data_IF_791958258820
#
_entry.id   IF_791958258820
#
_cell.length_a   1.000
_cell.length_b   1.000
_cell.length_c   1.000
_cell.angle_alpha   90.00
_cell.angle_beta   90.00
_cell.angle_gamma   90.00
#
_symmetry.space_group_name_H-M   'P 1'
#
loop_
_entity.id
_entity.type
_entity.pdbx_description
1 polymer ?
#
# COMPACT_ATOMS: atom_id res chain seq x y z
N UNK A 1 90.75 -2.18 -40.18
CA UNK A 1 89.00 -1.53 -40.64
C UNK A 1 88.03 -2.52 -39.77
N UNK A 2 87.69 -1.99 -38.64
CA UNK A 2 86.63 -3.36 -37.72
C UNK A 2 85.13 -2.99 -38.40
N UNK A 3 84.62 -4.02 -39.08
CA UNK A 3 83.21 -4.26 -39.37
C UNK A 3 82.47 -3.98 -38.40
N UNK A 4 81.07 -3.09 -38.31
CA UNK A 4 80.64 -3.75 -37.28
C UNK A 4 79.29 -4.00 -37.80
N UNK A 5 78.69 -5.39 -36.93
CA UNK A 5 77.80 -6.34 -37.23
C UNK A 5 76.58 -5.55 -36.55
N UNK A 6 75.85 -4.56 -37.15
CA UNK A 6 74.45 -4.26 -36.38
C UNK A 6 73.34 -4.74 -36.54
N UNK A 7 73.55 -5.93 -35.31
CA UNK A 7 72.08 -6.91 -35.19
C UNK A 7 70.85 -6.10 -35.15
N UNK A 8 70.18 -6.00 -36.48
CA UNK A 8 68.52 -5.20 -36.35
C UNK A 8 67.78 -6.26 -35.77
N UNK A 9 67.19 -6.07 -34.59
CA UNK A 9 66.17 -6.57 -33.75
C UNK A 9 64.70 -6.21 -34.18
N UNK A 10 63.95 -7.07 -34.70
CA UNK A 10 62.58 -6.57 -35.18
C UNK A 10 62.13 -5.81 -34.63
N UNK A 11 61.31 -4.55 -34.33
CA UNK A 11 60.60 -3.81 -33.74
C UNK A 11 59.13 -4.91 -33.42
N UNK A 12 59.13 -5.03 -32.04
CA UNK A 12 57.72 -5.73 -31.49
C UNK A 12 56.64 -4.57 -31.99
N UNK A 13 55.84 -5.63 -32.71
CA UNK A 13 54.57 -4.62 -33.12
C UNK A 13 53.18 -3.69 -32.34
N UNK A 14 53.44 -4.18 -30.48
CA UNK A 14 53.22 -3.79 -30.01
C UNK A 14 53.84 -2.96 -28.59
N UNK A 15 53.73 -1.97 -28.50
CA UNK A 15 54.32 -1.31 -27.57
C UNK A 15 53.39 -2.43 -25.98
N UNK A 16 54.23 -2.02 -25.14
CA UNK A 16 53.38 -2.32 -23.85
C UNK A 16 52.53 -1.45 -23.08
N UNK A 17 53.13 -0.27 -23.27
CA UNK A 17 51.65 0.71 -22.76
C UNK A 17 50.03 0.62 -23.41
N UNK A 18 50.39 0.01 -25.27
CA UNK A 18 49.12 -0.26 -25.93
C UNK A 18 48.61 -1.38 -25.18
N UNK A 19 49.12 -2.69 -24.91
CA UNK A 19 49.26 -3.94 -24.39
C UNK A 19 48.04 -3.73 -23.18
N UNK A 20 48.49 -2.68 -22.05
CA UNK A 20 48.19 -1.89 -20.91
C UNK A 20 46.90 -1.63 -20.76
N UNK A 21 46.84 -0.55 -21.73
CA UNK A 21 45.14 0.41 -22.44
C UNK A 21 44.23 -0.84 -22.53
N UNK A 22 44.83 -1.47 -23.28
CA UNK A 22 43.72 -3.24 -24.21
C UNK A 22 43.09 -3.69 -23.30
N UNK A 23 44.38 -4.30 -21.98
CA UNK A 23 43.73 -5.32 -20.85
C UNK A 23 42.76 -4.50 -19.83
N UNK A 24 43.34 -3.25 -19.53
CA UNK A 24 42.30 -2.43 -18.74
C UNK A 24 40.92 -2.13 -19.27
N UNK A 25 40.73 -1.87 -20.86
CA UNK A 25 39.66 -1.90 -21.60
C UNK A 25 38.54 -2.95 -21.55
N UNK A 26 39.13 -4.14 -21.73
CA UNK A 26 38.81 -5.43 -21.32
C UNK A 26 38.20 -5.65 -20.19
N UNK A 27 38.81 -5.11 -19.39
CA UNK A 27 38.71 -5.45 -17.48
C UNK A 27 37.27 -4.66 -17.28
N UNK A 28 37.17 -3.69 -17.78
CA UNK A 28 36.08 -2.71 -17.43
C UNK A 28 35.38 -3.55 -18.24
N UNK A 29 34.99 -3.84 -19.38
CA UNK A 29 33.52 -4.02 -20.18
C UNK A 29 33.33 -5.65 -19.28
N UNK A 30 34.39 -6.68 -18.75
CA UNK A 30 34.23 -7.37 -17.82
C UNK A 30 33.42 -6.92 -16.86
N UNK A 31 33.69 -5.84 -15.77
CA UNK A 31 33.19 -5.67 -14.60
C UNK A 31 31.65 -5.08 -15.43
N UNK A 32 31.67 -4.38 -16.15
CA UNK A 32 30.01 -3.51 -16.90
C UNK A 32 29.13 -5.04 -16.86
N UNK A 33 29.74 -5.85 -17.54
CA UNK A 33 28.71 -7.17 -18.39
C UNK A 33 28.33 -7.93 -16.44
N UNK A 34 29.35 -8.14 -15.78
CA UNK A 34 28.95 -8.65 -13.89
C UNK A 34 27.76 -7.73 -13.61
N UNK A 35 28.02 -6.52 -14.22
CA UNK A 35 26.91 -4.98 -13.27
C UNK A 35 25.65 -5.80 -13.79
N UNK A 36 25.72 -5.61 -15.02
CA UNK A 36 24.32 -5.51 -16.10
C UNK A 36 23.66 -6.76 -15.53
N UNK A 37 24.31 -8.26 -15.49
CA UNK A 37 23.84 -9.63 -14.70
C UNK A 37 23.26 -9.47 -13.25
N UNK A 38 24.01 -8.83 -12.97
CA UNK A 38 23.61 -8.18 -11.44
C UNK A 38 22.43 -7.40 -11.44
N UNK A 39 22.48 -6.49 -11.93
CA UNK A 39 20.95 -5.68 -12.10
C UNK A 39 19.92 -6.33 -12.88
N UNK A 40 19.76 -7.47 -13.32
CA UNK A 40 18.88 -8.32 -13.86
C UNK A 40 18.24 -9.58 -12.66
N UNK A 41 18.77 -9.78 -11.81
CA UNK A 41 18.31 -10.04 -10.41
C UNK A 41 17.16 -9.68 -10.07
N UNK A 42 15.85 -10.12 -10.39
CA UNK A 42 14.83 -9.40 -9.53
C UNK A 42 14.65 -8.87 -7.92
N UNK A 43 15.67 -9.37 -7.26
CA UNK A 43 15.81 -9.64 -5.74
C UNK A 43 16.17 -8.36 -5.45
N UNK A 44 17.49 -7.27 -6.90
CA UNK A 44 17.72 -6.46 -6.64
C UNK A 44 16.36 -5.34 -6.63
N UNK A 45 15.65 -5.28 -7.31
CA UNK A 45 14.35 -4.21 -7.48
C UNK A 45 13.15 -4.92 -6.23
N UNK A 46 13.20 -5.66 -5.81
CA UNK A 46 12.37 -6.16 -4.51
C UNK A 46 11.81 -5.09 -4.06
N UNK A 47 12.94 -4.51 -3.04
CA UNK A 47 12.85 -2.92 -2.26
C UNK A 47 11.82 -1.49 -3.02
N UNK A 48 11.94 -1.85 -4.62
CA UNK A 48 11.20 -0.60 -5.48
C UNK A 48 9.90 -1.48 -5.46
N UNK A 49 9.49 -2.65 -5.58
CA UNK A 49 8.78 -3.12 -5.97
C UNK A 49 7.25 -3.41 -4.63
N UNK A 50 8.10 -2.63 -3.47
CA UNK A 50 7.40 -2.61 -2.34
C UNK A 50 7.27 -3.89 -1.70
N UNK A 51 7.59 -5.45 -2.48
CA UNK A 51 7.26 -6.77 -1.89
C UNK A 51 7.84 -7.07 -0.86
N UNK A 52 8.53 -6.33 -0.40
CA UNK A 52 8.79 -7.02 1.31
C UNK A 52 7.49 -5.89 2.51
N UNK A 53 7.06 -4.83 2.32
CA UNK A 53 6.01 -4.12 2.75
C UNK A 53 4.74 -5.00 2.53
N UNK A 54 4.96 -5.29 1.06
CA UNK A 54 3.09 -6.06 0.96
C UNK A 54 2.99 -7.37 1.37
N UNK A 55 4.54 -8.02 1.42
CA UNK A 55 4.08 -9.75 1.90
C UNK A 55 3.81 -9.57 3.67
N UNK A 56 4.81 -8.57 4.52
CA UNK A 56 4.36 -7.78 5.92
C UNK A 56 2.78 -7.85 5.90
N UNK A 57 2.34 -7.05 5.15
CA UNK A 57 0.80 -6.75 4.97
C UNK A 57 -0.04 -7.86 5.05
N UNK A 58 0.61 -8.47 4.01
CA UNK A 58 -0.43 -10.06 3.45
C UNK A 58 0.16 -10.93 5.25
N UNK A 59 0.89 -10.99 5.72
CA UNK A 59 0.97 -11.96 6.92
C UNK A 59 0.33 -11.40 7.88
N UNK A 60 0.31 -9.95 7.80
CA UNK A 60 -1.14 -9.21 9.31
C UNK A 60 -2.22 -9.59 8.53
N UNK A 61 -2.63 -9.37 7.70
CA UNK A 61 -4.10 -9.62 6.97
C UNK A 61 -4.30 -11.03 7.56
N UNK A 62 -3.19 -12.44 7.57
CA UNK A 62 -3.64 -13.53 7.10
C UNK A 62 -3.75 -14.13 9.51
N UNK A 63 -3.19 -13.08 10.17
CA UNK A 63 -3.24 -13.39 11.21
C UNK A 63 -3.65 -11.76 12.24
N UNK A 64 -5.20 -11.25 11.90
CA UNK A 64 -4.90 -9.92 12.20
C UNK A 64 -5.50 -9.93 13.52
N UNK A 65 -4.94 -8.93 14.74
CA UNK A 65 -5.04 -9.05 15.63
C UNK A 65 -6.39 -8.97 16.72
N UNK A 66 -6.59 -9.15 17.71
CA UNK A 66 -7.93 -9.52 18.31
C UNK A 66 -9.08 -8.26 18.06
N UNK A 67 -9.62 -7.95 17.76
CA UNK A 67 -10.49 -6.32 17.32
C UNK A 67 -10.81 -6.28 19.55
N UNK A 68 -10.48 -4.75 19.46
CA UNK A 68 -10.64 -4.26 20.66
C UNK A 68 -12.08 -4.40 21.08
N UNK A 69 -12.19 -4.80 22.30
CA UNK A 69 -13.73 -5.11 22.59
C UNK A 69 -14.74 -3.70 22.79
N UNK A 70 -15.98 -3.95 22.54
CA UNK A 70 -16.93 -2.32 22.86
C UNK A 70 -16.63 -2.46 24.31
N UNK A 71 -17.39 -1.01 24.47
CA UNK A 71 -17.53 -0.93 26.28
C UNK A 71 -18.80 -0.41 26.27
N UNK A 72 -19.73 -0.77 25.44
CA UNK A 72 -20.89 -0.64 25.75
C UNK A 72 -21.50 -1.29 24.52
N UNK A 73 -22.94 -1.02 24.49
CA UNK A 73 -24.38 -1.37 23.45
C UNK A 73 -23.79 -0.95 21.79
N UNK A 74 -24.31 -1.65 21.34
CA UNK A 74 -23.37 -1.41 19.68
C UNK A 74 -24.60 -1.78 18.83
N UNK A 75 -24.41 -1.39 17.70
CA UNK A 75 -24.94 -1.83 16.20
C UNK A 75 -24.90 -3.11 16.14
N UNK A 76 -23.67 -3.89 16.42
CA UNK A 76 -23.67 -5.04 16.68
C UNK A 76 -24.84 -6.14 17.48
N UNK A 77 -25.36 -5.38 18.30
CA UNK A 77 -26.33 -6.03 18.94
C UNK A 77 -27.96 -6.06 18.08
N UNK A 78 -28.60 -7.46 18.58
CA UNK A 78 -29.56 -7.53 17.39
C UNK A 78 -30.75 -6.86 18.30
N UNK A 79 -30.74 -6.73 19.21
CA UNK A 79 -32.14 -6.08 19.93
C UNK A 79 -31.48 -4.54 19.58
N UNK A 80 -30.66 -4.07 19.59
CA UNK A 80 -30.25 -2.82 19.05
C UNK A 80 -30.53 -2.36 17.96
N UNK A 81 -30.11 -3.32 16.75
CA UNK A 81 -30.46 -3.23 15.40
C UNK A 81 -31.69 -3.36 14.83
N UNK A 82 -32.84 -4.03 15.70
CA UNK A 82 -34.10 -4.08 15.52
C UNK A 82 -34.96 -3.03 15.73
N UNK A 83 -34.41 -2.25 17.08
CA UNK A 83 -34.90 -0.60 17.40
C UNK A 83 -34.63 -0.16 16.10
N UNK A 84 -33.16 0.07 16.10
CA UNK A 84 -32.76 1.07 15.43
C UNK A 84 -33.38 1.02 13.99
N UNK A 85 -33.31 -0.15 13.30
CA UNK A 85 -34.32 0.10 11.73
C UNK A 85 -35.70 0.39 11.90
N UNK A 86 -36.49 0.39 12.38
CA UNK A 86 -37.95 1.37 13.17
C UNK A 86 -37.69 2.78 12.94
N UNK A 87 -36.72 3.18 14.16
CA UNK A 87 -36.28 4.53 13.84
C UNK A 87 -35.62 4.88 12.56
N UNK A 88 -35.09 4.39 11.58
CA UNK A 88 -34.15 4.77 10.40
C UNK A 88 -35.49 5.03 9.39
N UNK A 89 -36.70 4.74 9.79
CA UNK A 89 -37.88 4.82 9.01
C UNK A 89 -38.22 6.16 9.19
N UNK A 90 -37.84 7.03 10.10
CA UNK A 90 -38.10 8.41 10.26
C UNK A 90 -37.05 9.27 9.47
N UNK A 91 -35.79 8.72 8.93
CA UNK A 91 -35.05 10.00 7.80
C UNK A 91 -35.17 9.98 6.69
N UNK A 92 -35.57 11.23 6.51
CA UNK A 92 -35.60 11.82 5.22
C UNK A 92 -34.02 11.74 4.19
N UNK A 93 -34.20 11.16 2.92
CA UNK A 93 -33.11 11.05 2.31
C UNK A 93 -32.87 12.57 1.46
N UNK A 94 -31.99 12.71 0.85
CA UNK A 94 -31.55 13.79 0.41
C UNK A 94 -31.86 15.25 1.12
N UNK A 95 -32.06 15.54 2.23
CA UNK A 95 -31.96 16.75 2.72
C UNK A 95 -30.31 16.95 3.54
N UNK A 96 -30.20 18.16 3.82
CA UNK A 96 -28.72 18.71 3.92
C UNK A 96 -28.93 19.23 5.91
N UNK A 97 -30.12 19.44 6.34
CA UNK A 97 -30.37 19.55 7.55
C UNK A 97 -30.98 18.78 8.41
N UNK A 98 -30.49 18.28 9.72
CA UNK A 98 -31.32 17.35 9.97
C UNK A 98 -32.73 17.38 10.89
N UNK A 99 -33.57 16.96 10.75
CA UNK A 99 -35.07 17.21 10.99
C UNK A 99 -35.23 17.01 12.33
N UNK A 100 -36.39 17.85 13.20
CA UNK A 100 -36.73 16.80 14.47
C UNK A 100 -37.02 15.98 14.97
N UNK A 101 -37.25 15.12 13.53
CA UNK A 101 -37.69 13.44 13.83
C UNK A 101 -36.60 12.54 14.08
N UNK A 102 -35.66 13.31 13.27
CA UNK A 102 -34.46 12.30 12.79
C UNK A 102 -33.47 12.50 14.08
N UNK A 103 -34.06 13.28 15.04
CA UNK A 103 -32.49 13.39 16.34
C UNK A 103 -32.75 12.17 16.94
N UNK A 104 -33.99 11.03 17.05
CA UNK A 104 -33.97 10.13 18.03
C UNK A 104 -32.89 8.92 17.08
N UNK A 105 -32.64 8.36 15.98
CA UNK A 105 -31.47 8.14 15.22
C UNK A 105 -30.48 8.22 15.43
N UNK A 106 -30.39 9.97 15.31
CA UNK A 106 -29.00 10.45 15.40
C UNK A 106 -28.20 10.25 16.80
N UNK A 107 -29.09 10.37 18.01
CA UNK A 107 -28.78 10.07 19.12
C UNK A 107 -27.89 8.55 19.47
N UNK A 108 -28.86 7.83 19.02
CA UNK A 108 -28.25 6.33 18.97
C UNK A 108 -27.28 6.11 17.95
N UNK A 109 -27.05 6.51 17.23
CA UNK A 109 -25.43 6.40 16.15
C UNK A 109 -24.31 7.22 16.80
N UNK A 110 -24.95 8.27 17.74
CA UNK A 110 -23.46 8.88 18.37
C UNK A 110 -23.33 8.20 19.40
N UNK A 111 -24.73 7.49 20.60
CA UNK A 111 -24.00 6.78 21.28
C UNK A 111 -23.28 5.20 21.18
N UNK A 112 -23.81 4.66 19.71
CA UNK A 112 -23.10 3.45 19.45
C UNK A 112 -21.78 3.33 19.29
N UNK A 113 -21.42 4.88 18.19
CA UNK A 113 -19.68 5.81 18.38
C UNK A 113 -19.06 5.91 19.45
N UNK A 114 -19.61 6.45 20.56
CA UNK A 114 -19.37 6.10 21.60
C UNK A 114 -18.94 4.89 22.39
N UNK A 115 -19.43 4.05 22.68
CA UNK A 115 -18.93 2.70 22.80
C UNK A 115 -18.14 2.02 22.36
N UNK A 116 -17.77 2.61 20.88
CA UNK A 116 -16.96 1.52 20.15
C UNK A 116 -15.48 1.92 20.35
N UNK A 117 -14.20 1.58 19.80
CA UNK A 117 -13.41 2.08 19.64
C UNK A 117 -12.94 2.37 17.96
N UNK A 118 -12.20 3.13 17.96
CA UNK A 118 -12.04 3.72 16.43
C UNK A 118 -11.09 2.22 15.59
N UNK A 119 -10.30 1.22 16.50
CA UNK A 119 -9.45 0.68 15.66
C UNK A 119 -10.59 -0.85 15.01
N UNK A 120 -11.89 -0.58 16.31
CA UNK A 120 -12.85 -1.10 15.56
C UNK A 120 -13.64 -1.61 14.57
N UNK A 121 -14.11 -0.06 14.55
CA UNK A 121 -15.05 0.83 13.47
C UNK A 121 -14.34 0.84 12.50
N UNK A 122 -13.22 1.09 12.16
CA UNK A 122 -12.57 1.07 10.86
C UNK A 122 -12.00 -0.24 10.54
N UNK A 123 -12.24 -1.18 11.24
CA UNK A 123 -12.20 -2.82 10.57
C UNK A 123 -13.40 -3.09 10.57
N UNK A 124 -14.24 -3.23 11.11
CA UNK A 124 -15.87 -3.04 10.92
C UNK A 124 -16.62 -2.39 9.55
N UNK A 125 -15.72 -1.32 9.28
CA UNK A 125 -16.69 -0.69 8.30
C UNK A 125 -15.81 -1.00 7.17
N UNK A 126 -16.86 -0.56 6.04
CA UNK A 126 -16.58 -1.07 4.58
C UNK A 126 -15.96 0.23 4.33
N UNK A 127 -14.67 -0.37 3.37
CA UNK A 127 -14.09 0.25 2.44
C UNK A 127 -14.49 0.48 1.23
N UNK A 128 -13.89 1.26 -0.03
CA UNK A 128 -14.12 1.41 -1.14
C UNK A 128 -15.62 1.97 -1.70
N UNK A 129 -16.43 2.54 -0.70
CA UNK A 129 -17.90 3.33 -0.80
C UNK A 129 -17.36 4.53 -1.55
N UNK A 130 -18.17 4.75 -2.64
CA UNK A 130 -18.01 6.08 -3.07
C UNK A 130 -19.09 6.53 -2.66
N UNK A 131 -19.02 8.04 -2.44
CA UNK A 131 -20.12 8.79 -2.04
C UNK A 131 -21.40 8.43 -2.72
N UNK A 132 -21.25 8.75 -4.32
CA UNK A 132 -22.69 8.53 -4.97
C UNK A 132 -23.57 7.31 -4.38
N UNK A 133 -22.98 6.16 -4.51
CA UNK A 133 -23.53 4.63 -3.75
C UNK A 133 -24.62 5.30 -2.49
N UNK A 134 -23.79 6.43 -1.45
CA UNK A 134 -24.59 6.45 -0.38
C UNK A 134 -26.02 7.41 -0.57
N UNK A 135 -25.96 8.22 -1.48
CA UNK A 135 -26.90 9.11 -2.22
C UNK A 135 -27.72 7.79 -3.32
N UNK A 136 -27.41 7.70 -3.68
CA UNK A 136 -28.47 6.51 -5.00
C UNK A 136 -29.01 5.69 -3.65
N UNK A 137 -28.67 4.50 -3.23
CA UNK A 137 -29.01 3.98 -2.35
C UNK A 137 -28.74 3.80 -0.68
N UNK A 138 -29.88 4.85 -0.24
CA UNK A 138 -29.46 5.26 0.64
C UNK A 138 -29.99 4.28 2.03
N UNK A 139 -31.22 3.77 1.58
CA UNK A 139 -32.03 2.75 2.49
C UNK A 139 -30.84 1.23 2.69
N UNK A 140 -29.80 0.86 1.76
CA UNK A 140 -29.33 0.01 1.82
C UNK A 140 -27.86 0.43 2.80
N UNK A 141 -27.50 1.62 2.94
CA UNK A 141 -26.40 1.89 3.77
C UNK A 141 -26.53 2.51 5.24
N UNK A 142 -27.86 2.60 5.41
CA UNK A 142 -28.07 3.39 6.67
C UNK A 142 -27.84 2.36 7.85
N UNK A 143 -27.27 3.44 8.31
CA UNK A 143 -26.64 2.18 9.41
C UNK A 143 -25.54 1.85 10.04
N UNK A 144 -25.31 1.36 8.31
CA UNK A 144 -23.94 0.52 8.34
C UNK A 144 -22.48 1.76 8.58
N UNK A 145 -21.58 0.99 8.99
CA UNK A 145 -20.39 1.84 9.23
C UNK A 145 -19.74 1.74 7.81
N UNK A 146 -18.99 3.06 7.24
CA UNK A 146 -18.26 3.36 6.46
C UNK A 146 -17.11 3.93 6.50
N UNK A 147 -15.99 3.10 5.77
CA UNK A 147 -14.54 4.14 5.93
C UNK A 147 -14.55 4.78 4.52
N UNK A 148 -14.29 6.17 4.43
CA UNK A 148 -14.18 6.95 3.31
C UNK A 148 -12.65 7.55 3.47
N UNK A 149 -11.84 6.91 2.34
CA UNK A 149 -10.23 7.84 2.26
C UNK A 149 -10.60 8.99 1.24
N UNK A 150 -10.70 10.28 2.35
CA UNK A 150 -10.41 11.48 1.95
C UNK A 150 -9.46 11.71 1.30
N UNK A 151 -9.10 11.60 -0.03
CA UNK A 151 -7.61 12.61 -0.85
C UNK A 151 -8.01 14.00 -0.43
N UNK A 152 -7.52 14.64 0.56
CA UNK A 152 -6.76 15.68 0.68
C UNK A 152 -5.93 16.59 0.20
#
# INVERSE_FOLDING_TARGET
MRRYWEEHRPPSMMSASLMLRLTSGIGMLALISLLIVRMGDPSMWRWLAGEDGRAAENEAALNPPPLPDATGPTHEDPDQAVAAEEEYQAISDGTTTLQKVEMVPYERLVFWTKNQPFERMRRLGRGNLLYTHLYDEPAKHRGELVVMDVDV
#
